data_IF_876178097191
#
_entry.id   IF_876178097191
#
_cell.length_a   1.000
_cell.length_b   1.000
_cell.length_c   1.000
_cell.angle_alpha   90.00
_cell.angle_beta   90.00
_cell.angle_gamma   90.00
#
_symmetry.space_group_name_H-M   'P 1'
#
loop_
_entity.id
_entity.type
_entity.pdbx_description
1 polymer ?
#
# COMPACT_ATOMS: atom_id res chain seq x y z
N UNK A 1 50.13 -1.11 0.99
CA UNK A 1 49.21 -0.40 0.39
C UNK A 1 47.96 -1.04 0.90
N UNK A 2 47.24 -0.02 2.33
CA UNK A 2 46.20 -0.50 2.74
C UNK A 2 44.76 -0.47 1.86
N UNK A 3 43.71 -1.51 1.90
CA UNK A 3 42.89 -1.60 1.16
C UNK A 3 41.75 -0.42 1.42
N UNK A 4 41.56 0.13 0.76
CA UNK A 4 40.40 1.36 0.67
C UNK A 4 39.08 0.71 1.19
N UNK A 5 38.48 1.00 2.14
CA UNK A 5 37.09 0.40 2.52
C UNK A 5 36.22 1.65 1.60
N UNK A 6 35.41 0.57 0.57
CA UNK A 6 34.79 1.11 -0.33
C UNK A 6 33.52 1.24 0.72
N UNK A 7 33.39 2.50 1.53
CA UNK A 7 31.91 2.99 2.21
C UNK A 7 30.93 3.10 0.69
N UNK A 8 30.01 1.99 1.81
CA UNK A 8 29.17 1.57 1.25
C UNK A 8 27.87 3.05 1.38
N UNK A 9 27.88 3.31 -0.11
CA UNK A 9 27.11 4.82 0.13
C UNK A 9 25.74 4.30 -0.18
N UNK A 10 24.70 3.86 1.28
CA UNK A 10 24.05 3.47 1.61
C UNK A 10 22.90 4.34 0.85
N UNK A 11 22.50 3.70 -0.58
CA UNK A 11 21.49 4.43 -1.70
C UNK A 11 20.42 5.18 -0.51
N UNK A 12 20.28 6.53 -0.23
CA UNK A 12 19.25 6.78 0.26
C UNK A 12 18.06 6.83 -0.21
N UNK A 13 17.15 5.59 0.54
CA UNK A 13 16.11 5.36 -0.07
C UNK A 13 15.47 6.03 -0.37
N UNK A 14 14.62 6.57 -1.36
CA UNK A 14 13.88 8.46 -1.59
C UNK A 14 12.35 7.91 -0.63
N UNK A 15 11.97 8.48 0.07
CA UNK A 15 11.32 8.11 0.88
C UNK A 15 9.88 8.93 0.36
N UNK A 16 9.10 8.32 -0.58
CA UNK A 16 7.67 9.14 -1.02
C UNK A 16 7.16 9.51 0.42
N UNK A 17 7.71 10.07 1.37
CA UNK A 17 6.78 10.59 2.88
C UNK A 17 5.26 9.56 3.29
N UNK A 18 4.80 9.08 2.19
CA UNK A 18 3.90 7.98 3.00
C UNK A 18 4.05 6.59 3.77
N UNK A 19 3.45 6.91 4.78
CA UNK A 19 3.20 5.29 5.58
C UNK A 19 1.92 5.01 6.27
N UNK A 20 1.63 3.62 5.55
CA UNK A 20 0.19 3.11 6.13
C UNK A 20 0.22 2.42 7.17
N UNK A 21 -0.64 3.28 7.92
CA UNK A 21 -0.98 3.02 9.40
C UNK A 21 -1.64 2.01 9.98
N UNK A 22 -3.08 2.00 8.96
CA UNK A 22 -3.58 0.72 9.34
C UNK A 22 -4.05 0.07 7.76
N UNK A 23 -4.32 -1.03 7.87
CA UNK A 23 -5.22 -2.06 7.10
C UNK A 23 -6.86 -2.76 7.37
N UNK A 24 -7.81 -2.78 7.62
CA UNK A 24 -8.75 -3.39 7.92
C UNK A 24 -9.55 -3.65 7.43
N UNK A 25 -9.90 -5.26 7.67
CA UNK A 25 -11.60 -5.69 6.62
C UNK A 25 -12.67 -5.38 7.20
N UNK A 26 -13.47 -4.84 6.33
CA UNK A 26 -14.96 -4.43 7.14
C UNK A 26 -16.15 -5.20 6.20
N UNK A 27 -17.05 -6.18 7.08
CA UNK A 27 -17.32 -6.71 6.33
C UNK A 27 -18.69 -5.60 6.26
N UNK A 28 -19.77 -6.13 5.03
CA UNK A 28 -20.61 -5.61 4.86
C UNK A 28 -20.56 -6.05 3.36
N UNK A 29 -21.48 -5.32 2.73
CA UNK A 29 -22.65 -5.81 1.61
C UNK A 29 -22.20 -3.99 0.46
N UNK A 30 -21.33 -3.82 0.14
CA UNK A 30 -19.74 -4.75 -0.17
C UNK A 30 -18.86 -4.69 1.15
N UNK A 31 -18.53 -5.71 0.91
CA UNK A 31 -16.85 -5.87 2.25
C UNK A 31 -15.74 -5.49 1.88
N UNK A 32 -15.18 -4.54 2.40
CA UNK A 32 -14.55 -2.97 2.20
C UNK A 32 -12.95 -3.19 2.42
N UNK A 33 -11.92 -2.92 1.90
CA UNK A 33 -10.80 -2.94 3.09
C UNK A 33 -10.85 -1.37 3.75
N UNK A 34 -10.84 -1.19 4.81
CA UNK A 34 -10.76 -0.02 5.47
C UNK A 34 -8.71 0.22 5.59
N UNK A 35 -8.64 1.38 5.44
CA UNK A 35 -7.20 2.06 5.23
C UNK A 35 -6.79 3.19 5.53
N UNK A 36 -5.42 3.20 6.42
CA UNK A 36 -5.22 4.75 6.46
C UNK A 36 -3.63 5.31 6.46
N UNK A 37 -3.44 6.19 6.57
CA UNK A 37 -1.78 6.64 5.89
C UNK A 37 -1.81 8.20 6.93
N UNK A 38 -0.39 8.11 6.71
CA UNK A 38 0.56 9.44 7.29
C UNK A 38 1.10 9.51 6.27
N UNK A 39 1.57 10.98 5.91
CA UNK A 39 1.75 11.75 4.56
C UNK A 39 2.67 13.13 5.01
N UNK A 40 4.13 13.02 4.62
CA UNK A 40 4.61 14.47 4.97
C UNK A 40 4.62 15.91 3.73
N UNK A 41 4.95 16.64 3.78
CA UNK A 41 4.91 18.14 3.11
C UNK A 41 5.22 17.83 1.53
N UNK A 42 6.34 16.65 1.20
CA UNK A 42 6.76 16.20 0.15
C UNK A 42 6.65 15.07 -0.67
N UNK A 43 5.15 14.52 0.02
CA UNK A 43 4.78 13.04 -0.63
C UNK A 43 4.30 13.53 -1.70
N UNK A 44 4.11 12.45 -2.48
CA UNK A 44 3.51 12.23 -3.94
C UNK A 44 1.73 13.00 -3.80
N UNK A 45 1.21 13.22 -4.68
CA UNK A 45 -0.37 13.95 -4.39
C UNK A 45 -1.42 12.68 -4.41
N UNK A 46 -1.20 11.48 -5.26
CA UNK A 46 -1.33 10.59 -4.82
C UNK A 46 -0.95 8.89 -4.92
N UNK A 47 -1.64 8.07 -5.09
CA UNK A 47 -0.89 6.77 -4.86
C UNK A 47 -2.43 5.68 -5.71
N UNK A 48 -1.73 4.91 -6.05
CA UNK A 48 -2.50 3.22 -6.19
C UNK A 48 -2.66 2.11 -5.05
N UNK A 49 -3.54 1.79 -5.30
CA UNK A 49 -3.91 0.31 -3.86
C UNK A 49 -3.82 -0.74 -4.34
N UNK A 50 -2.68 -1.51 -3.52
CA UNK A 50 -2.83 -2.74 -4.87
C UNK A 50 -2.96 -3.76 -3.44
N UNK A 51 -3.20 -4.83 -3.27
CA UNK A 51 -2.58 -5.76 -2.48
C UNK A 51 -2.00 -6.87 -3.08
N UNK A 52 -1.08 -7.51 -2.31
CA UNK A 52 -0.24 -8.81 -2.36
C UNK A 52 -0.21 -9.61 -1.64
N UNK A 53 -0.86 -10.77 -2.23
CA UNK A 53 -0.96 -12.08 -1.63
C UNK A 53 0.44 -13.14 -0.98
N UNK A 54 0.48 -13.00 -0.10
CA UNK A 54 2.04 -13.11 0.46
C UNK A 54 2.37 -15.08 0.17
N UNK A 55 1.56 -15.98 0.10
CA UNK A 55 1.09 -17.19 -0.34
C UNK A 55 1.62 -17.41 -1.80
N UNK A 56 0.53 -16.77 -2.77
CA UNK A 56 0.69 -16.83 -4.23
C UNK A 56 1.46 -16.23 -4.80
N UNK A 57 1.89 -14.86 -4.56
CA UNK A 57 2.84 -13.57 -4.85
C UNK A 57 1.61 -13.18 -5.75
N UNK A 58 1.01 -12.88 -5.78
CA UNK A 58 0.40 -12.47 -6.60
C UNK A 58 -0.27 -10.53 -6.54
N UNK A 59 -0.08 -10.03 -6.89
CA UNK A 59 -0.56 -8.88 -7.18
C UNK A 59 -2.41 -8.40 -7.43
N UNK A 60 -2.84 -8.02 -6.62
CA UNK A 60 -4.64 -7.12 -7.03
C UNK A 60 -4.33 -6.06 -7.48
N UNK A 61 -4.58 -5.20 -8.35
CA UNK A 61 -5.49 -3.46 -7.96
C UNK A 61 -6.50 -3.22 -7.50
N UNK A 62 -6.41 -2.71 -6.34
CA UNK A 62 -8.16 -2.72 -5.59
C UNK A 62 -8.36 -0.64 -5.98
N UNK A 63 -7.32 -0.09 -6.45
CA UNK A 63 -7.91 1.07 -6.50
C UNK A 63 -6.43 2.09 -7.99
N UNK A 64 -7.18 2.66 -8.61
CA UNK A 64 -6.05 3.16 -9.99
C UNK A 64 -5.26 4.85 -9.11
N UNK A 65 -6.23 5.31 -8.45
CA UNK A 65 -5.93 6.51 -8.01
C UNK A 65 -6.61 7.11 -6.77
N UNK A 66 -5.80 7.49 -5.45
CA UNK A 66 -6.05 7.91 -4.24
C UNK A 66 -5.47 9.17 -3.98
N UNK A 67 -5.95 10.17 -3.58
CA UNK A 67 -5.51 11.65 -3.30
C UNK A 67 -4.90 11.37 -2.28
N UNK A 68 -3.19 12.02 -2.24
CA UNK A 68 -3.11 11.50 -0.90
C UNK A 68 -3.42 12.40 0.62
N UNK A 69 -3.88 13.63 -0.01
CA UNK A 69 -4.68 15.16 0.66
C UNK A 69 -5.85 15.14 1.02
N UNK A 70 -7.01 14.61 0.32
CA UNK A 70 -8.40 14.71 -0.18
C UNK A 70 -9.25 13.63 1.09
N UNK A 71 -8.53 12.94 2.05
CA UNK A 71 -8.89 11.85 2.49
C UNK A 71 -8.99 12.25 4.24
N UNK A 72 -8.67 13.05 4.64
CA UNK A 72 -8.66 13.42 6.14
C UNK A 72 -7.76 14.84 6.37
N UNK A 73 -7.46 15.03 7.32
CA UNK A 73 -7.08 15.98 8.33
C UNK A 73 -5.88 16.01 8.96
N UNK A 74 -4.34 16.90 8.74
CA UNK A 74 -3.74 17.04 10.06
C UNK A 74 -2.49 15.98 9.50
N UNK A 75 -2.32 15.66 8.00
CA UNK A 75 -1.05 14.71 7.37
C UNK A 75 -1.34 13.58 7.90
N UNK A 76 -2.69 12.97 7.51
CA UNK A 76 -3.15 11.98 7.73
C UNK A 76 -4.34 11.77 6.51
N UNK A 77 -4.78 10.83 6.28
CA UNK A 77 -6.16 10.17 5.36
C UNK A 77 -6.42 9.25 5.66
N UNK A 78 -7.74 8.50 5.63
CA UNK A 78 -8.36 7.44 5.90
C UNK A 78 -9.45 7.23 4.61
N UNK A 79 -9.19 5.96 3.64
CA UNK A 79 -10.21 5.67 3.42
C UNK A 79 -10.80 3.90 2.50
N UNK A 80 -11.86 3.92 1.95
CA UNK A 80 -12.33 2.29 2.03
C UNK A 80 -12.06 1.91 0.28
N UNK A 81 -11.91 0.57 0.41
CA UNK A 81 -11.96 0.54 -0.95
C UNK A 81 -12.64 -1.16 -1.03
N UNK A 82 -13.59 -1.33 -2.09
CA UNK A 82 -14.69 -2.89 -2.21
C UNK A 82 -13.22 -3.94 -2.89
N UNK A 83 -12.94 -4.54 -1.97
CA UNK A 83 -12.26 -5.81 -1.74
C UNK A 83 -13.30 -7.05 -2.43
N UNK A 84 -14.58 -7.19 -2.65
CA UNK A 84 -15.24 -8.05 -3.55
C UNK A 84 -14.75 -9.07 -4.79
N UNK A 85 -13.79 -9.17 -5.33
CA UNK A 85 -12.40 -9.09 -6.26
C UNK A 85 -11.72 -10.57 -5.56
N UNK A 86 -11.48 -10.14 -4.29
CA UNK A 86 -11.29 -11.27 -3.37
C UNK A 86 -11.95 -12.07 -2.85
N UNK A 87 -13.45 -12.76 -3.06
CA UNK A 87 -14.25 -13.21 -2.46
C UNK A 87 -13.40 -14.92 -2.67
N UNK A 88 -12.92 -15.48 -3.77
CA UNK A 88 -12.70 -16.44 -4.23
C UNK A 88 -10.86 -16.80 -3.45
N UNK A 89 -10.13 -15.62 -3.03
CA UNK A 89 -9.24 -15.59 -2.81
C UNK A 89 -8.76 -15.42 -1.22
N UNK A 90 -8.89 -16.36 -0.49
CA UNK A 90 -8.27 -15.77 0.99
C UNK A 90 -6.69 -15.97 0.99
N UNK A 91 -6.63 -16.26 1.84
CA UNK A 91 -5.23 -15.61 2.51
C UNK A 91 -4.76 -14.64 3.48
N UNK A 92 -3.49 -14.58 3.85
CA UNK A 92 -2.62 -13.30 4.00
C UNK A 92 -2.25 -12.35 3.47
N UNK A 93 -2.54 -11.26 2.98
CA UNK A 93 -2.03 -10.08 2.32
C UNK A 93 -1.38 -8.53 2.60
N UNK A 94 -0.37 -8.33 2.09
CA UNK A 94 0.25 -6.95 2.40
C UNK A 94 -1.09 -5.64 1.50
N UNK A 95 -1.30 -4.73 2.69
CA UNK A 95 -1.10 -3.77 1.33
C UNK A 95 0.04 -3.17 1.25
N UNK A 96 -0.43 -2.11 -0.38
CA UNK A 96 0.58 -1.52 -1.08
C UNK A 96 0.41 -0.30 -1.67
N UNK A 97 0.53 0.66 -1.10
CA UNK A 97 0.64 1.87 -2.21
C UNK A 97 1.63 1.62 -3.25
N UNK A 98 1.46 2.65 -4.35
CA UNK A 98 2.19 2.36 -5.55
C UNK A 98 1.92 3.52 -6.31
N UNK A 99 3.08 3.95 -6.91
CA UNK A 99 3.08 4.81 -8.46
C UNK A 99 3.38 4.36 -9.34
N UNK A 100 2.29 4.22 -10.29
CA UNK A 100 2.72 3.99 -11.82
C UNK A 100 3.43 4.81 -12.22
N UNK A 101 4.61 4.20 -13.23
CA UNK A 101 5.64 5.13 -13.93
C UNK A 101 5.03 4.91 -15.57
N UNK A 102 5.64 5.93 -16.35
CA UNK A 102 5.59 5.40 -17.77
C UNK A 102 5.58 4.23 -18.34
N UNK A 103 6.12 2.95 -18.02
CA UNK A 103 6.13 1.89 -18.07
C UNK A 103 5.18 0.68 -17.68
N UNK A 104 4.54 1.50 -17.31
CA UNK A 104 3.50 0.98 -16.33
C UNK A 104 4.25 -0.26 -15.03
N UNK A 105 4.94 0.11 -14.86
CA UNK A 105 5.60 -0.47 -13.54
C UNK A 105 5.22 0.09 -12.62
N UNK A 106 4.63 -0.48 -11.30
CA UNK A 106 4.22 -0.30 -10.17
C UNK A 106 5.50 -0.49 -9.17
N UNK A 107 5.57 0.64 -8.87
CA UNK A 107 6.68 0.72 -7.74
C UNK A 107 6.10 1.01 -6.36
N UNK A 108 6.29 0.30 -5.11
CA UNK A 108 5.74 0.28 -4.42
C UNK A 108 6.87 1.42 -3.21
N UNK A 109 5.66 2.13 -2.90
CA UNK A 109 5.95 3.45 -2.37
C UNK A 109 5.90 3.19 -0.55
N UNK A 110 4.98 2.35 -0.36
CA UNK A 110 4.61 2.23 1.03
C UNK A 110 3.57 0.47 1.18
N UNK A 111 4.04 0.36 2.36
CA UNK A 111 4.26 -1.39 2.91
C UNK A 111 3.45 -1.36 4.10
N UNK A 112 1.84 -1.58 4.34
CA UNK A 112 1.14 -1.91 5.67
C UNK A 112 1.70 -3.34 6.09
N UNK A 113 1.28 -3.44 7.53
CA UNK A 113 1.20 -4.83 8.44
C UNK A 113 0.19 -5.69 7.53
N UNK A 114 0.56 -6.96 7.65
CA UNK A 114 -0.19 -8.41 7.11
C UNK A 114 -1.82 -8.27 7.69
N UNK A 115 -2.22 -8.44 7.05
CA UNK A 115 -3.86 -8.41 7.07
C UNK A 115 -4.01 -9.69 6.26
N UNK A 116 -5.50 -10.51 6.95
CA UNK A 116 -6.13 -11.79 6.79
C UNK A 116 -7.29 -11.45 5.68
N UNK A 117 -7.54 -12.12 4.08
CA UNK A 117 -9.14 -11.66 3.94
C UNK A 117 -9.49 -13.62 4.23
N UNK A 118 -11.05 -13.91 5.10
CA UNK A 118 -11.55 -15.01 5.01
C UNK A 118 -12.49 -15.40 4.73
N UNK A 119 -12.91 -16.38 4.30
CA UNK A 119 -13.91 -16.49 3.43
C UNK A 119 -15.74 -16.27 4.35
N UNK A 120 -15.31 -16.22 5.84
CA UNK A 120 -16.53 -15.33 6.25
C UNK A 120 -16.43 -13.78 6.56
N UNK A 121 -15.66 -13.37 5.92
CA UNK A 121 -15.51 -11.78 5.60
C UNK A 121 -16.44 -11.22 4.04
N UNK A 122 -17.34 -12.10 3.32
CA UNK A 122 -17.64 -12.06 2.33
C UNK A 122 -19.36 -12.63 3.18
#
# INVERSE_FOLDING_TARGET
MAPTEVTDRASKSYSHGLTITSAVVKKGRPTVLQYSWTYEKRSDDGFAVMVYNLATKERTILDYFVYTRDHGKGKSGTWTVDITDLKDKFGKYLLLFTLTDAEDFWLPIAKGKPFYVKKGDF
#
